data_IF_488573678548
#
_entry.id   IF_488573678548
#
_cell.length_a   1.000
_cell.length_b   1.000
_cell.length_c   1.000
_cell.angle_alpha   90.00
_cell.angle_beta   90.00
_cell.angle_gamma   90.00
#
_symmetry.space_group_name_H-M   'P 1'
#
loop_
_entity.id
_entity.type
_entity.pdbx_description
1 polymer ?
#
# COMPACT_ATOMS: atom_id res chain seq x y z
N UNK A 1 -3.31 -2.06 -13.00
CA UNK A 1 -2.91 -3.00 -12.47
C UNK A 1 -1.65 -3.46 -13.38
N UNK A 2 -2.15 -3.49 -15.01
CA UNK A 2 -0.98 -3.16 -16.08
C UNK A 2 0.34 -2.40 -16.66
N UNK A 3 -0.28 -0.85 -15.85
CA UNK A 3 0.03 0.41 -16.42
C UNK A 3 1.27 0.46 -15.13
N UNK A 4 0.57 0.05 -13.89
CA UNK A 4 2.11 0.00 -12.53
C UNK A 4 2.86 -1.33 -12.50
N UNK A 5 2.70 -1.84 -13.21
CA UNK A 5 4.04 -3.15 -13.53
C UNK A 5 4.99 -2.87 -14.46
N UNK A 6 4.13 -2.10 -15.78
CA UNK A 6 4.93 -1.21 -16.51
C UNK A 6 6.05 -0.70 -15.66
N UNK A 7 5.17 0.43 -14.89
CA UNK A 7 6.28 1.30 -14.30
C UNK A 7 6.89 0.95 -13.62
N UNK A 8 7.02 -0.23 -12.56
CA UNK A 8 7.72 -1.12 -11.60
C UNK A 8 8.94 -1.48 -12.71
N UNK A 9 8.84 -1.59 -14.16
CA UNK A 9 9.79 -2.35 -14.94
C UNK A 9 10.88 -1.69 -15.08
N UNK A 10 10.61 -0.52 -14.77
CA UNK A 10 11.16 1.12 -15.46
C UNK A 10 12.97 1.04 -15.09
N UNK A 11 12.67 1.02 -13.34
CA UNK A 11 14.33 1.31 -12.89
C UNK A 11 15.35 -0.35 -13.87
N UNK A 12 14.79 -1.35 -13.77
CA UNK A 12 15.31 -2.15 -14.43
C UNK A 12 15.83 -2.06 -15.99
N UNK A 13 14.53 -1.36 -16.65
CA UNK A 13 14.79 -0.93 -17.97
C UNK A 13 16.31 0.11 -18.25
N UNK A 14 16.39 1.41 -17.22
CA UNK A 14 17.05 2.54 -17.06
C UNK A 14 18.32 1.95 -17.00
N UNK A 15 18.71 0.75 -15.97
CA UNK A 15 19.88 -0.01 -15.86
C UNK A 15 20.49 -0.62 -16.68
N UNK A 16 19.32 -1.21 -17.60
CA UNK A 16 20.17 -2.06 -18.68
C UNK A 16 20.55 -1.33 -19.86
N UNK A 17 19.83 -0.10 -19.82
CA UNK A 17 20.34 0.91 -21.08
C UNK A 17 21.82 1.44 -20.76
N UNK A 18 21.94 1.47 -18.88
CA UNK A 18 23.59 1.89 -18.81
C UNK A 18 24.47 1.24 -18.71
N UNK A 19 24.33 0.07 -18.86
CA UNK A 19 25.31 -1.06 -19.13
C UNK A 19 26.07 -1.24 -20.04
N UNK A 20 27.59 -1.24 -19.97
CA UNK A 20 28.32 -2.08 -21.06
C UNK A 20 28.89 -0.05 -21.89
N UNK A 21 28.64 0.88 -21.18
CA UNK A 21 28.82 2.25 -21.89
C UNK A 21 30.12 2.12 -22.45
N UNK A 22 30.91 3.07 -23.36
CA UNK A 22 32.31 3.51 -23.33
C UNK A 22 32.36 4.22 -22.62
N UNK A 23 33.96 4.42 -22.25
CA UNK A 23 34.54 5.60 -21.79
C UNK A 23 34.49 7.28 -22.63
N UNK A 24 33.39 8.31 -22.36
CA UNK A 24 33.62 9.68 -22.71
C UNK A 24 32.06 9.43 -23.09
N UNK A 25 32.11 10.06 -24.14
CA UNK A 25 30.52 10.77 -24.48
C UNK A 25 29.62 9.49 -25.05
N UNK A 26 28.54 9.64 -24.31
CA UNK A 26 27.59 8.24 -24.67
C UNK A 26 26.36 9.15 -25.17
N UNK A 27 25.79 8.43 -26.53
CA UNK A 27 24.50 8.99 -26.85
C UNK A 27 23.14 7.95 -25.95
N UNK A 28 23.68 6.90 -25.91
CA UNK A 28 22.73 6.07 -25.21
C UNK A 28 22.17 6.54 -24.41
N UNK A 29 22.30 7.31 -23.45
CA UNK A 29 21.32 8.08 -22.27
C UNK A 29 20.04 9.01 -22.92
N UNK A 30 20.41 9.26 -24.29
CA UNK A 30 19.02 9.79 -24.71
C UNK A 30 17.77 9.37 -24.99
N UNK A 31 18.51 7.61 -24.77
CA UNK A 31 17.55 6.42 -24.96
C UNK A 31 16.37 6.56 -23.61
N UNK A 32 17.01 6.94 -22.39
CA UNK A 32 16.47 7.26 -21.13
C UNK A 32 14.86 8.00 -20.97
N UNK A 33 15.53 9.01 -22.30
CA UNK A 33 14.25 10.25 -22.07
C UNK A 33 12.77 9.57 -22.78
N UNK A 34 13.36 8.51 -23.91
CA UNK A 34 11.58 7.53 -24.20
C UNK A 34 11.20 7.06 -23.26
N UNK A 35 11.99 6.50 -22.59
CA UNK A 35 10.91 5.35 -21.12
C UNK A 35 10.29 6.30 -19.95
N UNK A 36 11.57 7.22 -19.68
CA UNK A 36 11.33 7.95 -17.95
C UNK A 36 9.92 9.21 -18.15
N UNK A 37 10.47 9.83 -19.67
CA UNK A 37 9.40 10.92 -19.91
C UNK A 37 8.07 10.50 -19.76
N UNK A 38 7.62 9.87 -20.55
CA UNK A 38 6.21 9.76 -20.69
C UNK A 38 5.87 8.25 -19.21
N UNK A 39 6.90 7.79 -18.09
CA UNK A 39 6.26 7.16 -17.11
C UNK A 39 5.76 8.15 -16.31
N UNK A 40 5.74 9.54 -16.60
CA UNK A 40 5.40 10.66 -14.99
C UNK A 40 3.77 10.77 -15.59
N UNK A 41 3.50 10.67 -17.04
CA UNK A 41 2.12 11.29 -17.66
C UNK A 41 1.68 9.76 -17.23
N UNK A 42 1.85 8.20 -17.17
CA UNK A 42 0.96 7.35 -16.76
C UNK A 42 1.13 6.87 -15.49
N UNK A 43 1.96 7.76 -14.61
CA UNK A 43 1.56 7.61 -12.83
C UNK A 43 0.85 8.84 -12.61
N UNK A 44 0.80 9.49 -13.19
CA UNK A 44 -0.14 10.96 -12.67
C UNK A 44 -1.99 10.03 -13.50
N UNK A 45 -1.63 9.37 -14.41
CA UNK A 45 -2.84 8.57 -14.55
C UNK A 45 -3.15 7.54 -13.91
N UNK A 46 -2.16 6.71 -13.16
CA UNK A 46 -2.46 5.92 -12.09
C UNK A 46 -3.05 6.23 -10.89
N UNK A 47 -2.79 7.05 -10.42
CA UNK A 47 -2.83 8.19 -9.22
C UNK A 47 -4.13 8.84 -9.74
N UNK A 48 -4.86 9.18 -10.76
CA UNK A 48 -5.75 9.50 -10.64
C UNK A 48 -7.07 8.53 -10.76
N UNK A 49 -7.31 7.26 -10.97
CA UNK A 49 -7.97 6.56 -11.30
C UNK A 49 -7.75 5.88 -9.89
N UNK A 50 -6.74 5.74 -9.45
CA UNK A 50 -6.55 4.93 -7.98
C UNK A 50 -7.82 6.19 -7.15
N UNK A 51 -7.43 7.54 -7.09
CA UNK A 51 -8.31 8.40 -6.54
C UNK A 51 -9.73 8.41 -6.64
N UNK A 52 -10.34 8.28 -8.21
CA UNK A 52 -11.53 8.00 -8.72
C UNK A 52 -12.07 6.82 -7.99
N UNK A 53 -11.40 5.40 -7.98
CA UNK A 53 -11.94 4.51 -7.48
C UNK A 53 -12.07 4.07 -5.99
N UNK A 54 -11.50 4.65 -5.20
CA UNK A 54 -11.34 5.29 -3.57
C UNK A 54 -12.47 6.07 -3.10
N UNK A 55 -12.64 7.32 -4.15
CA UNK A 55 -13.84 7.73 -4.16
C UNK A 55 -15.07 7.49 -4.43
N UNK A 56 -15.16 6.67 -5.02
CA UNK A 56 -16.84 5.67 -5.60
C UNK A 56 -16.57 3.95 -4.65
N UNK A 57 -15.23 3.25 -3.64
CA UNK A 57 -15.84 2.37 -3.16
C UNK A 57 -16.95 2.57 -2.24
N UNK A 58 -17.49 1.91 -2.26
CA UNK A 58 -18.54 1.37 -1.01
C UNK A 58 -18.36 0.41 -0.24
N UNK A 59 -17.80 0.34 1.02
CA UNK A 59 -17.48 -0.59 2.03
C UNK A 59 -19.17 -0.99 2.81
N UNK A 60 -19.36 -2.76 2.21
CA UNK A 60 -20.19 -3.33 2.79
C UNK A 60 -19.86 -3.77 4.18
N UNK A 61 -19.84 -3.22 5.50
CA UNK A 61 -20.09 -2.76 6.60
C UNK A 61 -20.39 -4.04 7.20
N UNK A 62 -21.44 -4.92 7.21
CA UNK A 62 -21.98 -6.28 7.23
C UNK A 62 -21.61 -7.18 7.00
N UNK A 63 -20.34 -7.53 6.23
CA UNK A 63 -19.78 -8.27 5.16
C UNK A 63 -19.73 -9.72 6.21
N UNK A 64 -18.83 -9.20 6.95
CA UNK A 64 -18.29 -9.67 8.31
C UNK A 64 -19.12 -10.45 8.94
N UNK A 65 -20.61 -10.02 9.14
CA UNK A 65 -21.68 -10.65 10.08
C UNK A 65 -22.09 -12.02 9.52
N UNK A 66 -21.86 -12.53 8.28
CA UNK A 66 -22.08 -13.68 7.37
C UNK A 66 -21.05 -14.98 8.13
N UNK A 67 -21.49 -15.61 8.54
CA UNK A 67 -20.66 -16.79 9.25
C UNK A 67 -19.76 -17.33 8.68
N UNK A 68 -19.72 -17.36 7.01
CA UNK A 68 -18.65 -17.78 6.31
C UNK A 68 -17.38 -17.33 6.49
N UNK A 69 -17.48 -15.99 7.20
CA UNK A 69 -16.32 -15.48 7.68
C UNK A 69 -15.87 -15.53 9.15
N UNK A 70 -16.39 -16.49 10.31
CA UNK A 70 -16.38 -16.66 11.42
C UNK A 70 -14.88 -17.10 11.33
N UNK A 71 -13.98 -18.00 10.60
CA UNK A 71 -12.97 -18.86 10.61
C UNK A 71 -11.85 -17.82 10.33
N UNK A 72 -12.33 -16.52 9.99
CA UNK A 72 -11.32 -15.82 9.84
C UNK A 72 -10.34 -14.58 11.13
N UNK A 73 -11.14 -14.80 12.45
CA UNK A 73 -11.19 -14.61 13.71
C UNK A 73 -10.39 -15.47 14.05
N UNK A 74 -10.12 -16.71 13.54
CA UNK A 74 -9.66 -17.78 14.56
C UNK A 74 -8.37 -17.91 15.25
N UNK A 75 -7.74 -16.63 14.55
CA UNK A 75 -6.40 -16.53 15.08
C UNK A 75 -6.15 -16.10 16.45
N UNK A 76 -7.48 -14.86 16.34
CA UNK A 76 -7.93 -14.20 17.60
C UNK A 76 -8.18 -15.10 18.69
N UNK A 77 -8.89 -15.86 18.22
CA UNK A 77 -9.74 -16.86 19.56
C UNK A 77 -8.42 -17.54 19.94
N UNK A 78 -7.31 -18.58 19.14
CA UNK A 78 -5.98 -18.97 19.36
C UNK A 78 -5.33 -17.94 20.67
N UNK A 79 -4.92 -17.22 20.33
CA UNK A 79 -3.95 -15.87 21.23
C UNK A 79 -5.04 -15.82 22.68
N UNK A 80 -6.39 -15.49 22.03
CA UNK A 80 -7.13 -15.31 23.93
C UNK A 80 -6.82 -16.74 24.68
N UNK A 81 -6.90 -17.48 23.96
CA UNK A 81 -7.04 -19.13 24.77
C UNK A 81 -5.54 -19.13 25.38
N UNK A 82 -4.37 -18.98 24.67
CA UNK A 82 -3.13 -18.87 25.36
C UNK A 82 -2.99 -17.81 26.26
N UNK A 83 -3.43 -16.98 25.93
CA UNK A 83 -3.24 -15.55 26.67
C UNK A 83 -4.04 -16.09 28.47
N UNK A 84 -5.04 -17.03 28.15
CA UNK A 84 -5.85 -17.80 29.53
C UNK A 84 -5.17 -19.03 29.90
N UNK A 85 -3.86 -19.27 29.22
CA UNK A 85 -3.07 -20.24 30.00
C UNK A 85 -3.37 -21.33 29.52
N UNK A 86 -3.78 -21.65 28.28
CA UNK A 86 -3.91 -23.09 27.19
C UNK A 86 -2.36 -22.77 26.71
N UNK A 87 -1.87 -23.82 26.08
CA UNK A 87 -0.70 -23.99 25.14
C UNK A 87 -1.19 -24.15 24.29
N UNK A 88 -0.40 -23.21 23.15
CA UNK A 88 -0.75 -22.94 21.75
C UNK A 88 -1.10 -23.97 21.04
N UNK A 89 -0.31 -25.00 21.13
CA UNK A 89 -0.81 -26.39 20.33
C UNK A 89 -1.95 -26.57 20.78
N UNK A 90 -2.61 -27.28 22.33
CA UNK A 90 -3.81 -27.56 22.61
C UNK A 90 -4.93 -26.24 22.25
N UNK A 91 -4.96 -24.88 22.28
CA UNK A 91 -5.65 -24.11 21.60
C UNK A 91 -5.82 -23.96 19.97
N UNK A 92 -5.00 -24.15 19.34
CA UNK A 92 -4.68 -24.26 17.92
C UNK A 92 -5.78 -25.62 17.38
N UNK A 93 -5.56 -26.51 18.37
CA UNK A 93 -6.15 -27.89 18.12
C UNK A 93 -7.86 -27.69 17.99
N UNK A 94 -7.83 -27.18 19.38
CA UNK A 94 -9.24 -26.92 20.28
C UNK A 94 -10.03 -25.81 18.55
N UNK A 95 -9.56 -24.77 18.71
CA UNK A 95 -10.41 -24.18 17.57
C UNK A 95 -10.69 -24.57 16.26
N UNK A 96 -9.50 -25.32 15.91
CA UNK A 96 -9.51 -26.33 14.49
C UNK A 96 -10.69 -27.37 14.48
N UNK A 97 -10.86 -27.99 15.62
CA UNK A 97 -11.80 -28.72 15.95
C UNK A 97 -13.64 -28.03 15.45
N UNK A 98 -13.49 -27.61 16.49
CA UNK A 98 -14.45 -26.56 16.66
C UNK A 98 -15.02 -25.64 15.06
N UNK A 99 -14.10 -25.26 14.73
CA UNK A 99 -14.30 -25.05 12.83
C UNK A 99 -14.85 -26.46 11.95
N UNK A 100 -14.58 -27.18 12.72
CA UNK A 100 -14.63 -28.78 11.27
C UNK A 100 -15.64 -28.66 11.74
N UNK A 101 -16.46 -28.87 13.22
CA UNK A 101 -17.75 -29.18 13.59
C UNK A 101 -18.94 -27.92 13.46
N UNK A 102 -18.81 -27.10 12.97
CA UNK A 102 -19.32 -25.90 12.98
C UNK A 102 -20.00 -25.29 13.94
N UNK A 103 -19.11 -25.17 14.94
CA UNK A 103 -19.29 -24.97 16.70
C UNK A 103 -18.72 -23.28 16.69
N UNK A 104 -17.97 -23.18 15.80
CA UNK A 104 -17.09 -22.23 15.94
C UNK A 104 -18.08 -20.85 16.30
N UNK A 105 -17.76 -20.24 16.96
CA UNK A 105 -18.11 -18.62 17.30
C UNK A 105 -17.69 -17.60 18.03
N UNK A 106 -16.68 -17.23 17.19
CA UNK A 106 -15.89 -16.36 17.00
C UNK A 106 -15.88 -14.98 17.65
N UNK A 107 -14.99 -14.09 19.03
CA UNK A 107 -15.21 -12.98 19.23
C UNK A 107 -14.62 -11.94 18.22
N UNK A 108 -15.64 -11.03 17.61
CA UNK A 108 -15.30 -10.20 16.78
C UNK A 108 -14.77 -9.00 16.83
N UNK A 109 -14.98 -8.42 18.37
CA UNK A 109 -14.10 -7.42 18.62
C UNK A 109 -12.98 -7.26 18.86
N UNK A 110 -12.08 -6.84 18.12
CA UNK A 110 -10.73 -6.69 17.64
C UNK A 110 -10.50 -5.69 17.77
N UNK A 111 -9.17 -5.69 19.19
CA UNK A 111 -8.66 -4.40 19.55
C UNK A 111 -6.94 -4.58 19.47
N UNK A 112 -5.98 -4.12 18.45
CA UNK A 112 -4.74 -4.30 18.44
C UNK A 112 -4.60 -2.91 18.99
N UNK A 113 -2.81 -3.22 19.52
CA UNK A 113 -1.86 -2.10 19.77
C UNK A 113 -0.66 -1.38 19.02
N UNK A 114 -1.00 -2.39 17.68
CA UNK A 114 0.86 -2.08 16.74
C UNK A 114 0.16 -1.22 15.89
N UNK A 115 0.89 -0.22 15.67
CA UNK A 115 0.43 0.65 14.41
C UNK A 115 0.04 0.31 13.02
N UNK A 116 -1.07 0.65 12.16
CA UNK A 116 -1.50 0.37 10.99
C UNK A 116 -2.27 -0.85 11.41
N UNK A 117 -2.85 -1.19 12.49
CA UNK A 117 -3.80 -2.42 12.61
C UNK A 117 -4.96 -1.78 13.37
N UNK A 118 -5.46 -2.77 13.56
CA UNK A 118 -7.42 -2.68 13.77
C UNK A 118 -7.45 -2.20 14.98
N UNK A 119 -8.11 -0.65 15.17
CA UNK A 119 -8.03 -0.35 16.70
C UNK A 119 -6.85 0.71 16.93
N UNK A 120 -5.84 0.50 16.36
CA UNK A 120 -4.34 1.69 16.07
C UNK A 120 -4.01 2.14 14.53
N UNK A 121 -5.48 2.45 13.82
CA UNK A 121 -4.49 2.92 12.28
C UNK A 121 -3.81 3.95 11.80
N UNK A 122 -3.67 4.61 12.90
CA UNK A 122 -2.66 5.76 13.13
C UNK A 122 -3.00 6.53 11.51
N UNK A 123 -4.22 7.33 11.45
CA UNK A 123 -4.64 8.19 10.24
C UNK A 123 -4.31 9.49 10.52
N UNK A 124 -3.77 9.55 11.98
CA UNK A 124 -3.66 11.62 11.84
C UNK A 124 -2.45 11.06 11.53
N UNK A 125 -1.38 10.68 12.11
CA UNK A 125 0.25 10.32 12.07
C UNK A 125 0.49 9.89 10.35
N UNK A 126 -0.21 9.83 9.76
CA UNK A 126 -0.51 9.57 8.08
C UNK A 126 -0.77 10.74 7.58
N UNK A 127 -1.79 11.41 8.21
CA UNK A 127 -1.93 13.02 7.43
C UNK A 127 -0.83 14.16 7.89
N UNK A 128 -0.21 13.83 8.78
CA UNK A 128 0.85 14.35 9.63
C UNK A 128 2.29 14.34 8.67
N UNK A 129 2.76 13.46 8.74
CA UNK A 129 3.89 13.19 7.13
C UNK A 129 2.90 13.06 5.79
N UNK A 130 1.79 13.48 5.76
CA UNK A 130 1.74 13.89 4.24
C UNK A 130 1.93 15.39 4.05
N UNK A 131 0.69 15.53 4.95
CA UNK A 131 1.74 17.42 4.98
C UNK A 131 2.88 17.96 5.09
N UNK A 132 3.59 17.29 6.03
CA UNK A 132 5.18 17.42 6.16
C UNK A 132 5.78 17.33 4.32
N UNK A 133 5.09 16.22 4.11
CA UNK A 133 6.12 15.72 3.18
C UNK A 133 5.91 16.71 2.41
N UNK A 134 4.15 17.16 1.68
CA UNK A 134 4.21 18.36 0.98
C UNK A 134 4.65 19.54 0.76
N UNK A 135 5.11 19.69 2.35
CA UNK A 135 6.00 21.46 2.43
C UNK A 135 6.85 21.10 2.25
N UNK A 136 7.77 19.61 2.23
CA UNK A 136 9.14 20.10 1.80
C UNK A 136 9.38 19.82 0.32
N UNK A 137 8.56 19.63 -1.07
CA UNK A 137 8.39 19.66 -2.07
C UNK A 137 9.04 21.51 -2.83
N UNK A 138 8.43 22.66 -1.78
CA UNK A 138 8.50 24.08 -2.19
C UNK A 138 7.87 24.53 -3.48
N UNK A 139 7.01 23.87 -3.87
CA UNK A 139 6.29 24.33 -5.35
C UNK A 139 6.46 25.63 -5.96
N UNK A 140 6.50 26.44 -4.59
CA UNK A 140 6.37 28.06 -4.79
C UNK A 140 7.55 28.10 -5.55
N UNK A 141 8.95 27.42 -5.67
CA UNK A 141 10.08 27.56 -6.41
C UNK A 141 9.69 27.45 -7.14
N UNK A 142 9.00 26.54 -8.15
CA UNK A 142 8.99 26.10 -9.26
C UNK A 142 8.22 26.83 -10.31
N UNK A 143 7.15 27.31 -9.57
CA UNK A 143 6.25 28.20 -10.05
C UNK A 143 7.13 29.88 -10.22
N UNK A 144 7.95 30.36 -9.38
CA UNK A 144 8.51 31.28 -9.25
C UNK A 144 9.97 30.84 -10.51
N UNK A 145 10.18 29.99 -10.52
CA UNK A 145 11.40 29.87 -11.73
C UNK A 145 10.21 30.33 -13.08
N UNK A 146 9.74 29.08 -13.34
CA UNK A 146 8.67 29.24 -14.48
C UNK A 146 8.20 30.92 -14.98
N UNK A 147 7.73 31.60 -13.87
CA UNK A 147 7.13 32.96 -14.01
C UNK A 147 8.33 33.68 -14.62
N UNK A 148 9.60 33.55 -14.26
CA UNK A 148 11.17 34.17 -14.71
C UNK A 148 11.30 33.71 -15.98
N UNK A 149 11.12 32.63 -16.39
CA UNK A 149 11.83 32.32 -17.63
C UNK A 149 10.69 32.87 -18.73
N UNK A 150 9.00 33.43 -18.30
CA UNK A 150 7.99 33.61 -19.28
C UNK A 150 8.14 35.38 -19.68
N UNK A 151 8.50 35.91 -18.37
CA UNK A 151 8.60 37.42 -18.05
C UNK A 151 10.00 38.03 -18.67
N UNK A 152 10.83 36.94 -18.45
CA UNK A 152 12.16 37.40 -19.41
C UNK A 152 12.26 37.61 -20.87
#
# INVERSE_FOLDING_TARGET
RAKSNKLQSLPVQITMMMNNLPSGYSRDFQLIKEVFMPAFEELIDCLQMTEYIIARTEVNEHIIDDPRYDAMFSVEEVNRRVLSGTSFRDAYKQVGLEIEAGNFVPDKNIHHTHAGSIGNLCNDKIAELMASTINEFHFERAEQAEQKLLKG
#
